data_IF_017613116681
#
_entry.id   IF_017613116681
#
_cell.length_a   1.000
_cell.length_b   1.000
_cell.length_c   1.000
_cell.angle_alpha   90.00
_cell.angle_beta   90.00
_cell.angle_gamma   90.00
#
_symmetry.space_group_name_H-M   'P 1'
#
loop_
_entity.id
_entity.type
_entity.pdbx_description
1 polymer ?
#
# COMPACT_ATOMS: atom_id res chain seq x y z
N UNK A 1 26.25 25.32 6.38
CA UNK A 1 26.87 24.77 5.41
C UNK A 1 27.19 23.69 5.43
N UNK A 2 26.26 22.71 4.55
CA UNK A 2 27.07 21.18 4.27
C UNK A 2 27.82 21.55 3.38
N UNK A 3 29.20 21.16 2.70
CA UNK A 3 29.68 21.22 1.73
C UNK A 3 29.35 19.60 0.85
N UNK A 4 28.66 19.03 0.94
CA UNK A 4 28.53 17.41 0.10
C UNK A 4 26.81 17.56 -0.36
N UNK A 5 26.23 18.54 -1.22
CA UNK A 5 25.26 18.21 -1.34
C UNK A 5 25.75 17.40 -2.89
N UNK A 6 25.04 16.08 -2.90
CA UNK A 6 25.21 15.11 -4.35
C UNK A 6 24.19 15.71 -5.33
N UNK A 7 24.39 16.13 -6.70
CA UNK A 7 23.11 16.02 -7.22
C UNK A 7 23.35 14.34 -7.57
N UNK A 8 21.78 14.25 -7.50
CA UNK A 8 21.66 12.68 -8.31
C UNK A 8 21.77 12.10 -9.23
N UNK A 9 21.48 13.44 -9.97
CA UNK A 9 21.64 13.43 -11.79
C UNK A 9 22.88 13.41 -11.84
N UNK A 10 23.75 13.30 -11.59
CA UNK A 10 25.10 14.02 -11.74
C UNK A 10 25.73 14.76 -12.62
N UNK A 11 27.02 15.32 -12.90
CA UNK A 11 27.00 16.79 -13.46
C UNK A 11 27.04 18.24 -12.79
N UNK A 12 27.69 18.86 -12.97
CA UNK A 12 27.78 20.59 -12.85
C UNK A 12 26.43 20.87 -13.74
N UNK A 13 25.39 21.65 -13.36
CA UNK A 13 24.64 21.51 -13.86
C UNK A 13 23.22 21.01 -14.38
N UNK A 14 23.23 20.11 -13.67
CA UNK A 14 21.79 18.93 -13.69
C UNK A 14 20.63 20.24 -13.38
N UNK A 15 19.51 19.26 -13.10
CA UNK A 15 18.01 19.82 -13.10
C UNK A 15 17.95 20.23 -12.21
N UNK A 16 18.90 20.98 -11.03
CA UNK A 16 18.28 22.21 -9.98
C UNK A 16 18.01 21.43 -8.34
N UNK A 17 17.88 19.90 -8.91
CA UNK A 17 17.44 19.43 -7.60
C UNK A 17 18.58 19.05 -6.94
N UNK A 18 18.56 19.38 -5.98
CA UNK A 18 20.13 19.36 -4.88
C UNK A 18 19.57 18.55 -3.99
N UNK A 19 19.47 17.21 -4.03
CA UNK A 19 19.15 16.21 -2.60
C UNK A 19 20.35 16.14 -1.67
N UNK A 20 20.23 16.16 -0.20
CA UNK A 20 21.49 16.19 0.57
C UNK A 20 21.71 14.47 0.43
N UNK A 21 23.21 14.57 -0.07
CA UNK A 21 23.69 12.98 0.20
C UNK A 21 23.24 11.92 1.03
N UNK A 22 22.98 12.45 2.32
CA UNK A 22 21.85 11.43 3.31
C UNK A 22 21.09 12.37 3.88
N UNK A 23 20.18 11.78 3.30
CA UNK A 23 18.75 12.39 4.84
C UNK A 23 19.04 11.77 5.81
N UNK A 24 19.25 12.88 6.70
CA UNK A 24 19.34 12.46 8.39
C UNK A 24 18.10 12.32 8.90
N UNK A 25 17.21 11.91 9.80
CA UNK A 25 15.65 12.59 10.02
C UNK A 25 15.76 13.25 11.23
N UNK A 26 17.42 13.55 11.94
CA UNK A 26 17.42 14.63 13.56
C UNK A 26 17.89 15.89 12.42
N UNK A 27 18.01 16.04 11.24
CA UNK A 27 18.10 17.11 10.84
C UNK A 27 16.71 18.01 10.07
N UNK A 28 16.87 19.01 10.49
CA UNK A 28 15.36 20.01 10.34
C UNK A 28 15.73 19.63 8.67
N UNK A 29 14.70 19.45 8.05
CA UNK A 29 15.00 19.13 6.52
C UNK A 29 13.76 19.69 6.00
N UNK A 30 13.45 21.23 6.46
CA UNK A 30 12.55 22.31 5.74
C UNK A 30 12.64 22.91 4.20
N UNK A 31 13.88 22.21 3.78
CA UNK A 31 14.25 22.19 2.73
C UNK A 31 14.22 21.05 1.79
N UNK A 32 13.95 19.81 2.25
CA UNK A 32 13.83 18.51 1.34
C UNK A 32 12.29 19.08 1.05
N UNK A 33 11.57 19.27 -0.02
CA UNK A 33 10.38 18.96 -0.34
C UNK A 33 9.58 18.12 -0.73
N UNK A 34 10.59 17.11 -1.68
CA UNK A 34 10.51 16.26 -2.58
C UNK A 34 10.99 15.20 -2.29
N UNK A 35 10.64 13.51 -2.43
CA UNK A 35 11.11 12.59 -2.04
C UNK A 35 11.18 11.96 -3.42
N UNK A 36 12.39 11.39 -3.91
CA UNK A 36 12.73 11.29 -4.78
C UNK A 36 12.58 9.33 -4.88
N UNK A 37 12.22 8.67 -5.61
CA UNK A 37 12.17 7.24 -5.24
C UNK A 37 13.32 6.45 -5.72
N UNK A 38 14.32 5.63 -4.94
CA UNK A 38 15.88 4.79 -5.45
C UNK A 38 16.53 5.50 -4.90
N UNK A 39 16.94 6.90 -4.53
CA UNK A 39 17.52 7.93 -4.17
C UNK A 39 18.09 7.78 -2.59
N UNK A 40 16.35 7.54 -1.68
CA UNK A 40 16.89 7.41 -0.67
C UNK A 40 16.50 6.00 0.56
N UNK A 41 17.76 6.16 0.94
CA UNK A 41 17.54 4.28 1.89
C UNK A 41 16.31 5.18 2.74
N UNK A 42 15.85 4.03 3.63
CA UNK A 42 14.76 4.03 4.97
C UNK A 42 16.53 4.41 6.00
N UNK A 43 16.21 5.23 7.18
CA UNK A 43 17.02 5.21 8.16
C UNK A 43 16.85 4.23 8.88
N UNK A 44 17.98 3.96 9.89
CA UNK A 44 17.97 2.78 10.42
C UNK A 44 17.00 2.90 11.58
N UNK A 45 16.91 3.74 12.19
CA UNK A 45 15.18 4.48 13.12
C UNK A 45 14.76 5.44 12.58
N UNK A 46 14.41 5.32 11.43
CA UNK A 46 13.55 5.83 10.54
C UNK A 46 11.71 4.51 10.07
N UNK A 47 10.69 5.43 9.96
CA UNK A 47 9.69 4.85 9.54
C UNK A 47 9.05 5.81 8.66
N UNK A 48 8.82 5.23 7.05
CA UNK A 48 8.34 5.97 5.87
C UNK A 48 6.83 5.18 5.65
N UNK A 49 6.07 6.00 5.67
CA UNK A 49 4.84 5.78 5.33
C UNK A 49 4.25 6.18 4.24
N UNK A 50 4.09 5.65 3.16
CA UNK A 50 3.66 6.02 1.45
C UNK A 50 2.49 6.11 1.26
N UNK A 51 1.30 6.71 0.87
CA UNK A 51 0.12 6.71 0.63
C UNK A 51 -0.22 6.25 -1.11
N UNK A 52 0.24 4.79 -1.39
CA UNK A 52 0.22 4.69 -2.81
C UNK A 52 -1.12 4.10 -3.42
N UNK A 53 -2.43 4.78 -2.95
CA UNK A 53 -3.66 4.39 -2.90
C UNK A 53 -4.39 5.32 -1.97
N UNK A 54 -5.14 6.03 -2.48
CA UNK A 54 -5.60 7.24 -1.13
C UNK A 54 -7.25 7.78 -1.97
N UNK A 55 -7.78 7.17 -2.70
CA UNK A 55 -9.13 7.50 -3.54
C UNK A 55 -10.23 6.13 -2.78
N UNK A 56 -11.18 6.85 -2.61
CA UNK A 56 -12.20 5.58 -2.71
C UNK A 56 -13.13 5.34 -3.79
N UNK A 57 -13.93 4.56 -3.91
CA UNK A 57 -14.80 4.29 -5.28
C UNK A 57 -15.59 5.62 -6.24
N UNK A 58 -15.56 5.89 -6.76
CA UNK A 58 -14.63 5.43 -8.05
C UNK A 58 -13.50 6.31 -7.95
N UNK A 59 -12.22 5.36 -8.62
CA UNK A 59 -10.74 6.03 -8.78
C UNK A 59 -10.83 7.08 -9.88
N UNK A 60 -9.64 7.55 -9.58
CA UNK A 60 -9.33 8.71 -10.54
C UNK A 60 -8.20 8.81 -10.94
N UNK A 61 -7.67 9.66 -11.54
CA UNK A 61 -6.83 9.40 -12.66
C UNK A 61 -5.57 9.24 -11.96
N UNK A 62 -5.47 10.11 -10.94
CA UNK A 62 -4.12 11.09 -10.16
C UNK A 62 -4.35 10.14 -8.58
N UNK A 63 -5.39 9.17 -8.56
CA UNK A 63 -5.96 8.52 -7.37
C UNK A 63 -6.34 6.85 -7.40
N UNK A 64 -5.50 6.31 -6.99
CA UNK A 64 -5.38 4.74 -7.35
C UNK A 64 -6.50 4.36 -5.75
N UNK A 65 -6.95 3.21 -5.52
CA UNK A 65 -7.87 2.91 -4.48
C UNK A 65 -6.96 2.68 -3.55
N UNK A 66 -7.18 2.69 -2.16
CA UNK A 66 -6.75 2.52 -0.94
C UNK A 66 -5.80 1.60 -0.82
N UNK A 67 -4.38 2.18 -0.43
CA UNK A 67 -3.56 1.23 0.21
C UNK A 67 -2.10 2.38 1.04
N UNK A 68 -1.19 1.38 1.90
CA UNK A 68 -0.83 2.84 2.80
C UNK A 68 0.22 1.13 2.92
N UNK A 69 1.53 2.08 1.81
CA UNK A 69 2.90 1.54 2.64
C UNK A 69 3.70 2.02 3.82
N UNK A 70 4.41 0.82 4.21
CA UNK A 70 5.29 1.11 5.40
C UNK A 70 6.61 0.53 5.71
N UNK A 71 7.34 1.29 5.21
CA UNK A 71 8.65 0.47 5.36
C UNK A 71 9.40 1.31 6.75
N UNK A 72 10.45 0.12 7.50
CA UNK A 72 10.91 0.33 8.25
C UNK A 72 12.26 0.27 8.11
N UNK A 73 13.02 1.50 8.77
CA UNK A 73 14.98 1.05 9.20
C UNK A 73 15.28 -0.48 9.13
N UNK A 74 14.52 -1.32 10.14
CA UNK A 74 15.22 -2.51 9.80
C UNK A 74 15.01 -3.73 8.37
N UNK A 75 14.55 -3.27 7.67
CA UNK A 75 14.14 -3.83 6.39
C UNK A 75 13.13 -4.00 5.82
N UNK A 76 11.90 -4.55 7.16
CA UNK A 76 10.91 -4.94 6.60
C UNK A 76 10.01 -3.63 5.97
N UNK A 77 8.71 -4.37 5.41
CA UNK A 77 7.72 -3.22 4.68
C UNK A 77 6.36 -3.90 4.67
N UNK A 78 5.40 -3.30 4.71
CA UNK A 78 4.36 -3.75 5.14
C UNK A 78 3.43 -2.81 4.37
N UNK A 79 2.13 -3.75 3.95
CA UNK A 79 1.02 -3.15 3.11
C UNK A 79 -0.24 -3.17 3.85
N UNK A 80 -0.91 -1.79 4.40
CA UNK A 80 -2.14 -1.70 4.73
C UNK A 80 -3.02 -1.32 3.51
N UNK A 81 -3.56 -2.29 3.57
CA UNK A 81 -4.80 -2.52 2.42
C UNK A 81 -3.90 -3.05 0.72
N UNK A 82 -4.72 -2.92 -0.26
CA UNK A 82 -4.01 -3.02 -1.49
C UNK A 82 -4.98 -2.90 -3.04
N UNK A 83 -5.74 -1.57 -2.86
CA UNK A 83 -6.88 -1.20 -3.61
C UNK A 83 -6.32 -1.45 -5.21
N UNK A 84 -7.49 -1.36 -5.84
CA UNK A 84 -7.00 -1.38 -7.55
C UNK A 84 -6.12 0.24 -7.67
N UNK A 85 -4.61 -0.36 -8.54
CA UNK A 85 -3.82 0.32 -8.94
C UNK A 85 -3.01 1.14 -8.54
N UNK A 86 -3.06 0.46 -6.92
CA UNK A 86 -2.21 1.09 -6.01
C UNK A 86 -0.33 -0.40 -6.33
N UNK A 87 -0.28 -1.32 -6.36
CA UNK A 87 0.65 -2.04 -6.68
C UNK A 87 1.50 -1.29 -7.70
N UNK A 88 0.85 -0.24 -8.83
CA UNK A 88 1.79 0.27 -10.22
C UNK A 88 2.20 1.57 -9.56
N UNK A 89 1.58 2.55 -8.37
CA UNK A 89 2.53 3.40 -7.14
C UNK A 89 3.41 3.00 -6.65
N UNK A 90 3.67 1.62 -5.71
CA UNK A 90 4.61 0.97 -4.82
C UNK A 90 5.66 0.65 -5.94
N UNK A 91 5.35 0.19 -7.41
CA UNK A 91 6.48 -0.24 -8.54
C UNK A 91 7.10 1.46 -8.40
N UNK A 92 6.46 2.35 -9.13
CA UNK A 92 6.89 3.83 -9.34
C UNK A 92 7.68 4.44 -8.22
N UNK A 93 7.71 3.85 -6.88
CA UNK A 93 8.11 4.37 -5.57
C UNK A 93 9.49 3.32 -5.82
N UNK A 94 9.63 2.39 -6.46
CA UNK A 94 10.75 1.29 -6.90
C UNK A 94 10.98 0.64 -5.76
N UNK A 95 9.38 0.46 -5.01
CA UNK A 95 9.44 -1.21 -4.68
C UNK A 95 9.63 -2.08 -5.55
N UNK A 96 10.18 -3.37 -5.84
CA UNK A 96 10.48 -4.20 -6.41
C UNK A 96 9.34 -5.51 -5.87
N UNK A 97 8.26 -5.80 -7.37
CA UNK A 97 6.69 -6.53 -7.00
C UNK A 97 7.44 -7.68 -5.90
N UNK A 98 7.94 -8.94 -5.92
CA UNK A 98 8.51 -9.77 -4.94
C UNK A 98 8.66 -9.01 -3.31
N UNK A 99 8.90 -7.58 -2.96
CA UNK A 99 8.42 -7.03 -1.96
C UNK A 99 7.67 -6.62 -1.40
N UNK A 100 6.49 -6.83 -2.87
CA UNK A 100 5.02 -6.46 -2.00
C UNK A 100 4.22 -8.06 -1.60
N UNK A 101 4.82 -8.17 -0.30
CA UNK A 101 4.55 -9.82 0.36
C UNK A 101 3.90 -9.80 1.94
N UNK A 102 3.89 -8.56 2.46
CA UNK A 102 3.20 -8.94 3.81
C UNK A 102 1.87 -7.75 3.83
N UNK A 103 0.54 -8.06 3.41
CA UNK A 103 -0.66 -7.58 3.18
C UNK A 103 -1.28 -7.76 4.45
N UNK A 104 -1.89 -6.48 4.93
CA UNK A 104 -2.79 -6.00 6.12
C UNK A 104 -4.08 -5.88 5.45
N UNK A 105 -4.90 -6.11 4.91
CA UNK A 105 -6.47 -6.11 5.02
C UNK A 105 -7.06 -5.42 6.01
N UNK A 106 -7.71 -4.81 6.03
CA UNK A 106 -8.96 -3.71 6.93
C UNK A 106 -10.20 -4.10 6.81
N UNK A 107 -10.36 -4.51 5.39
CA UNK A 107 -11.89 -5.18 4.94
C UNK A 107 -12.18 -5.80 3.73
N UNK A 108 -13.26 -6.47 3.06
CA UNK A 108 -13.26 -6.84 2.20
C UNK A 108 -14.07 -6.53 0.87
N UNK A 109 -14.23 -5.04 0.91
CA UNK A 109 -14.56 -3.97 0.31
C UNK A 109 -13.49 -3.87 -0.93
N UNK A 110 -13.49 -3.85 -2.34
CA UNK A 110 -13.05 -4.44 -3.47
C UNK A 110 -11.80 -2.98 -3.45
N UNK A 111 -12.03 -2.20 -3.00
CA UNK A 111 -11.07 -1.13 -3.28
C UNK A 111 -9.98 -0.87 -2.46
N UNK A 112 -10.48 -1.89 -1.36
CA UNK A 112 -9.27 -2.39 -0.36
C UNK A 112 -8.31 -3.34 -0.62
N UNK A 113 -8.42 -4.33 -1.37
CA UNK A 113 -7.99 -5.56 -2.23
C UNK A 113 -7.61 -5.84 -3.44
N UNK A 114 -8.13 -4.99 -4.35
CA UNK A 114 -8.33 -5.81 -5.99
C UNK A 114 -7.38 -5.70 -6.28
N UNK A 115 -5.95 -4.89 -5.72
CA UNK A 115 -4.89 -5.29 -6.50
C UNK A 115 -4.29 -6.57 -6.07
N UNK A 116 -5.03 -7.28 -5.00
CA UNK A 116 -4.10 -8.84 -4.63
C UNK A 116 -4.23 -9.93 -5.90
N UNK A 117 -5.38 -10.16 -6.33
CA UNK A 117 -5.68 -10.70 -7.96
C UNK A 117 -4.87 -10.65 -8.82
N UNK A 118 -4.03 -9.22 -9.00
CA UNK A 118 -3.35 -8.62 -10.09
C UNK A 118 -1.73 -9.16 -9.84
N UNK A 119 -1.56 -9.14 -8.67
CA UNK A 119 0.10 -8.95 -8.03
C UNK A 119 0.08 -10.69 -7.80
N UNK A 120 -0.89 -10.74 -7.55
CA UNK A 120 -0.18 -12.54 -6.71
C UNK A 120 0.48 -13.61 -7.68
N UNK A 121 -0.51 -13.48 -8.88
CA UNK A 121 -0.13 -14.31 -9.69
C UNK A 121 1.47 -13.93 -10.45
N UNK A 122 1.53 -12.98 -10.79
CA UNK A 122 2.56 -12.23 -11.64
C UNK A 122 4.20 -12.62 -10.75
N UNK A 123 3.87 -11.76 -9.55
CA UNK A 123 5.05 -11.55 -8.34
C UNK A 123 5.58 -13.27 -8.51
N UNK A 124 4.67 -14.27 -8.09
CA UNK A 124 5.04 -15.78 -8.32
C UNK A 124 6.52 -15.73 -8.96
N UNK A 125 6.44 -15.81 -10.13
CA UNK A 125 7.67 -15.66 -11.75
C UNK A 125 8.39 -14.68 -11.32
N UNK A 126 7.95 -13.41 -10.89
CA UNK A 126 9.04 -12.55 -10.97
C UNK A 126 9.81 -12.08 -9.41
N UNK A 127 10.15 -13.02 -8.59
CA UNK A 127 11.29 -13.33 -7.58
C UNK A 127 10.35 -13.57 -6.33
N UNK A 128 9.45 -13.76 -6.21
CA UNK A 128 8.40 -14.29 -4.86
C UNK A 128 8.87 -15.84 -5.41
N UNK A 129 9.25 -16.58 -5.53
CA UNK A 129 9.22 -17.77 -5.58
C UNK A 129 9.67 -18.56 -4.57
N UNK A 130 10.33 -17.69 -3.39
CA UNK A 130 11.00 -18.25 -2.42
C UNK A 130 10.10 -18.49 -1.11
N UNK A 131 9.07 -17.49 -1.25
CA UNK A 131 8.28 -16.97 0.12
C UNK A 131 6.76 -17.31 -0.55
N UNK A 132 6.19 -17.61 0.26
CA UNK A 132 4.25 -17.70 -0.33
C UNK A 132 4.00 -16.04 0.33
N UNK A 133 2.93 -15.31 -0.43
CA UNK A 133 2.26 -14.02 -0.18
C UNK A 133 1.43 -14.56 1.44
N UNK A 134 1.85 -13.58 2.47
CA UNK A 134 1.34 -12.90 3.43
C UNK A 134 0.25 -12.71 3.60
N UNK A 135 -0.69 -12.90 3.74
CA UNK A 135 -1.77 -12.03 4.15
C UNK A 135 -2.53 -12.15 5.38
N UNK A 136 -3.07 -10.86 6.20
CA UNK A 136 -3.01 -10.70 7.63
C UNK A 136 -4.87 -10.04 7.33
N UNK A 137 -5.72 -10.57 7.93
CA UNK A 137 -6.96 -10.02 7.99
C UNK A 137 -7.94 -10.37 8.63
N UNK A 138 -9.42 -9.59 9.03
CA UNK A 138 -10.34 -10.26 9.75
C UNK A 138 -11.11 -11.55 9.47
N UNK A 139 -11.33 -12.41 10.07
CA UNK A 139 -12.64 -13.15 9.66
C UNK A 139 -13.77 -12.20 9.74
N UNK A 140 -15.06 -13.08 8.82
CA UNK A 140 -16.36 -12.25 8.47
C UNK A 140 -17.15 -12.27 9.99
N UNK A 141 -18.18 -12.11 9.22
CA UNK A 141 -20.02 -12.44 10.59
C UNK A 141 -19.88 -14.12 10.08
N UNK A 142 -19.67 -14.52 9.04
CA UNK A 142 -19.18 -16.23 8.88
C UNK A 142 -18.11 -16.89 8.25
N UNK A 143 -17.68 -17.98 8.32
CA UNK A 143 -16.40 -18.64 7.78
C UNK A 143 -16.27 -18.20 6.38
N UNK A 144 -17.67 -18.48 5.50
CA UNK A 144 -17.83 -17.81 4.16
C UNK A 144 -16.83 -16.00 3.45
N UNK A 145 -17.39 -15.43 4.45
CA UNK A 145 -17.32 -14.28 4.23
C UNK A 145 -15.64 -13.41 4.87
N UNK A 146 -15.15 -14.48 5.57
CA UNK A 146 -13.55 -13.84 5.87
C UNK A 146 -12.49 -13.94 5.24
N UNK A 147 -11.58 -13.02 5.57
CA UNK A 147 -10.00 -12.98 4.51
C UNK A 147 -9.47 -14.81 3.94
N UNK A 148 -9.59 -15.82 5.01
CA UNK A 148 -9.09 -16.45 4.31
C UNK A 148 -10.06 -17.74 2.92
N UNK A 149 -11.80 -17.23 3.15
CA UNK A 149 -12.01 -18.29 2.85
C UNK A 149 -12.13 -17.23 1.14
N UNK A 150 -12.11 -15.60 1.13
CA UNK A 150 -11.93 -14.69 0.12
C UNK A 150 -10.60 -15.16 -0.38
N UNK A 151 -9.62 -15.57 -0.25
CA UNK A 151 -8.34 -15.52 -1.11
C UNK A 151 -8.20 -17.06 -1.51
N UNK A 152 -8.78 -18.03 -0.75
CA UNK A 152 -9.10 -19.53 -1.48
C UNK A 152 -10.04 -18.87 -3.11
N UNK A 153 -11.18 -18.30 -3.27
CA UNK A 153 -11.67 -18.02 -4.00
C UNK A 153 -11.07 -16.86 -5.14
N UNK A 154 -10.67 -16.30 -4.75
CA UNK A 154 -9.37 -15.73 -5.65
C UNK A 154 -8.58 -16.62 -6.59
N UNK A 155 -7.80 -17.53 -5.42
CA UNK A 155 -7.41 -18.72 -5.92
C UNK A 155 -7.77 -19.49 -7.17
N UNK A 156 -8.92 -19.74 -7.02
CA UNK A 156 -9.93 -20.70 -7.94
C UNK A 156 -10.43 -19.67 -9.35
N UNK A 157 -10.75 -18.27 -8.90
CA UNK A 157 -11.09 -17.48 -9.93
C UNK A 157 -9.59 -17.59 -11.34
N UNK A 158 -8.41 -17.54 -10.51
CA UNK A 158 -7.39 -17.66 -10.91
C UNK A 158 -6.73 -18.69 -11.82
N UNK A 159 -7.04 -19.57 -11.48
CA UNK A 159 -6.87 -20.92 -12.10
C UNK A 159 -6.12 -21.30 -13.27
N UNK A 160 -7.04 -20.76 -14.42
CA UNK A 160 -6.56 -20.57 -15.53
C UNK A 160 -5.01 -19.96 -15.94
N UNK A 161 -4.56 -18.69 -15.21
CA UNK A 161 -3.24 -17.92 -15.13
C UNK A 161 -2.47 -18.95 -14.36
N UNK A 162 -2.79 -19.61 -13.12
CA UNK A 162 -1.71 -20.54 -12.67
C UNK A 162 -1.26 -21.83 -13.35
N UNK A 163 -2.11 -22.17 -13.55
CA UNK A 163 -2.31 -23.18 -14.90
C UNK A 163 -1.13 -23.04 -16.20
N UNK A 164 -1.60 -21.89 -16.40
CA UNK A 164 -0.60 -21.37 -17.52
C UNK A 164 1.10 -21.22 -17.66
N UNK A 165 0.93 -20.44 -16.36
CA UNK A 165 2.58 -20.56 -15.70
C UNK A 165 3.03 -21.50 -15.02
N UNK A 166 2.37 -22.69 -14.46
CA UNK A 166 2.96 -23.77 -13.61
C UNK A 166 4.59 -24.36 -14.22
N UNK A 167 4.80 -23.81 -15.23
CA UNK A 167 6.31 -24.43 -16.05
C UNK A 167 7.15 -23.77 -15.32
N UNK A 168 6.69 -22.27 -15.09
CA UNK A 168 7.98 -21.71 -14.77
C UNK A 168 8.66 -21.64 -13.28
N UNK A 169 9.74 -20.54 -12.99
CA UNK A 169 9.95 -20.66 -11.99
C UNK A 169 8.89 -20.34 -10.91
N UNK A 170 8.10 -21.02 -10.53
CA UNK A 170 7.04 -20.55 -9.32
C UNK A 170 7.65 -20.90 -7.68
N UNK A 171 8.06 -21.76 -7.49
CA UNK A 171 8.49 -22.50 -6.04
C UNK A 171 7.51 -22.66 -5.18
N UNK A 172 7.46 -21.30 -4.22
CA UNK A 172 6.18 -21.16 -3.11
C UNK A 172 5.37 -20.25 -3.70
N UNK A 173 5.80 -19.39 -5.06
CA UNK A 173 5.30 -17.94 -5.26
C UNK A 173 3.82 -18.48 -5.43
N UNK A 174 2.93 -18.91 -5.46
CA UNK A 174 1.45 -19.35 -5.42
C UNK A 174 0.86 -20.41 -4.57
N UNK A 175 2.09 -20.25 -3.06
CA UNK A 175 1.25 -20.62 -1.80
C UNK A 175 0.96 -18.83 -1.15
N UNK A 176 -0.46 -18.77 -0.59
CA UNK A 176 -0.75 -17.95 0.28
C UNK A 176 -0.75 -18.18 2.18
N UNK A 177 -0.12 -17.47 2.71
CA UNK A 177 -0.15 -17.72 4.32
C UNK A 177 -0.99 -17.00 4.47
N UNK A 178 -2.10 -17.27 4.97
CA UNK A 178 -3.36 -16.37 5.58
C UNK A 178 -3.58 -16.56 7.43
N UNK A 179 -2.83 -15.48 7.28
CA UNK A 179 -3.59 -14.94 9.02
C UNK A 179 -4.60 -14.35 9.09
N UNK A 180 -6.17 -15.15 9.22
CA UNK A 180 -7.16 -14.72 10.27
C UNK A 180 -7.38 -14.42 11.55
N UNK A 181 -7.43 -13.31 11.44
CA UNK A 181 -8.05 -12.91 13.25
C UNK A 181 -9.68 -12.86 13.14
N UNK A 182 -10.35 -13.23 14.79
CA UNK A 182 -11.05 -12.12 14.83
C UNK A 182 -11.68 -10.69 15.40
N UNK A 183 -12.17 -10.54 14.07
CA UNK A 183 -12.97 -9.27 14.26
C UNK A 183 -12.81 -8.54 15.12
N UNK A 184 -13.69 -9.31 16.30
CA UNK A 184 -14.03 -8.79 17.31
C UNK A 184 -13.12 -8.37 18.73
N UNK A 185 -12.22 -9.14 18.31
CA UNK A 185 -10.85 -8.41 19.30
C UNK A 185 -10.20 -7.83 19.27
N UNK A 186 -10.48 -7.05 20.68
CA UNK A 186 -10.15 -5.38 20.80
C UNK A 186 -8.55 -5.57 21.10
N UNK A 187 -7.71 -4.50 20.63
CA UNK A 187 -6.77 -4.65 20.59
C UNK A 187 -5.57 -5.72 20.86
N UNK A 188 -5.99 -6.88 19.61
CA UNK A 188 -5.89 -8.11 19.46
C UNK A 188 -3.92 -8.31 19.18
N UNK A 189 -2.96 -9.15 19.52
CA UNK A 189 -1.88 -9.06 17.95
C UNK A 189 -2.26 -9.85 17.10
N UNK A 190 -2.18 -9.38 15.66
CA UNK A 190 -2.18 -10.52 14.69
C UNK A 190 -0.56 -9.97 13.80
N UNK A 191 0.67 -9.55 14.22
CA UNK A 191 1.58 -10.05 13.39
C UNK A 191 2.64 -9.87 15.16
N UNK A 192 3.38 -10.10 14.87
CA UNK A 192 4.81 -10.08 16.38
C UNK A 192 6.03 -10.58 15.21
N UNK A 193 7.00 -9.54 15.02
CA UNK A 193 8.16 -10.37 14.46
C UNK A 193 9.08 -9.35 14.42
N UNK A 194 10.34 -9.38 14.40
CA UNK A 194 11.47 -8.30 14.13
C UNK A 194 11.51 -7.18 15.03
N UNK A 195 11.09 -6.95 15.98
CA UNK A 195 10.73 -6.18 17.28
C UNK A 195 9.66 -4.88 16.15
N UNK A 196 8.77 -5.58 15.32
CA UNK A 196 7.20 -5.10 14.86
C UNK A 196 6.63 -5.57 15.79
N UNK A 197 5.42 -4.79 16.43
CA UNK A 197 3.78 -5.66 16.86
C UNK A 197 2.50 -4.87 15.89
N UNK A 198 1.58 -6.14 15.21
CA UNK A 198 0.75 -5.18 14.58
C UNK A 198 -0.08 -5.44 15.82
N UNK A 199 -1.41 -4.40 15.66
CA UNK A 199 -2.51 -4.82 16.85
C UNK A 199 -3.28 -4.17 15.70
N UNK A 200 -4.61 -5.02 16.23
CA UNK A 200 -6.50 -4.89 15.79
C UNK A 200 -7.11 -4.56 16.60
N UNK A 201 -8.79 -3.86 15.92
CA UNK A 201 -9.81 -3.43 16.62
C UNK A 201 -10.89 -4.07 15.47
N UNK A 202 -11.70 -3.83 16.15
CA UNK A 202 -12.97 -3.88 15.30
C UNK A 202 -13.50 -2.24 14.82
N UNK A 203 -14.03 -2.13 13.25
CA UNK A 203 -14.33 -0.91 12.91
C UNK A 203 -16.30 -1.20 12.73
N UNK A 204 -17.34 -0.47 12.79
CA UNK A 204 -18.13 -0.24 12.51
C UNK A 204 -18.20 0.22 11.03
N UNK A 205 -18.52 -0.36 9.83
CA UNK A 205 -18.48 -0.01 8.62
C UNK A 205 -19.71 -1.03 7.78
N UNK A 206 -20.45 -1.09 7.86
CA UNK A 206 -21.34 -1.49 6.97
C UNK A 206 -22.05 -3.23 7.84
N UNK A 207 -20.82 -3.74 7.10
CA UNK A 207 -20.69 -5.18 7.55
C UNK A 207 -19.47 -5.92 8.66
N UNK A 208 -20.01 -6.89 9.41
CA UNK A 208 -19.14 -6.92 10.18
C UNK A 208 -17.70 -7.63 9.70
N UNK A 209 -16.32 -7.26 10.42
CA UNK A 209 -15.20 -7.66 9.53
C UNK A 209 -14.28 -6.74 9.44
N UNK A 210 -14.92 -6.04 9.53
CA UNK A 210 -13.99 -4.59 9.83
C UNK A 210 -13.24 -4.12 10.41
N UNK A 211 -12.10 -3.85 10.23
CA UNK A 211 -11.39 -3.81 11.53
C UNK A 211 -9.83 -2.75 11.05
N UNK A 212 -9.52 -2.15 12.41
CA UNK A 212 -8.37 -0.84 12.52
C UNK A 212 -7.04 -1.57 12.46
N UNK A 213 -5.69 -0.90 12.19
CA UNK A 213 -4.47 -1.73 12.81
C UNK A 213 -4.03 -0.20 13.36
N UNK A 214 -2.73 -0.68 14.08
CA UNK A 214 -1.75 0.09 14.64
C UNK A 214 -0.46 -1.03 14.54
N UNK A 215 0.72 -0.14 13.97
CA UNK A 215 1.63 -0.83 14.08
C UNK A 215 2.99 -0.30 15.33
N UNK A 216 3.90 -0.57 15.48
CA UNK A 216 4.19 -0.29 16.86
C UNK A 216 5.78 -1.10 16.36
N UNK A 217 6.97 0.27 16.03
CA UNK A 217 7.63 -0.52 15.73
C UNK A 217 8.95 0.94 16.53
N UNK A 218 10.28 0.39 17.19
CA UNK A 218 11.53 0.90 17.79
C UNK A 218 10.98 2.54 18.52
N UNK A 219 10.11 2.21 19.21
CA UNK A 219 8.81 3.19 19.89
C UNK A 219 8.62 4.48 18.75
N UNK A 220 8.63 4.01 17.38
CA UNK A 220 7.38 4.94 16.43
C UNK A 220 6.14 3.71 16.26
N UNK A 221 5.19 4.51 15.45
CA UNK A 221 3.77 4.11 16.07
C UNK A 221 3.15 4.73 14.45
N UNK A 222 2.30 3.55 14.38
CA UNK A 222 1.37 4.53 12.83
C UNK A 222 -0.01 3.82 13.14
N UNK A 223 -1.29 4.60 12.83
CA UNK A 223 -2.14 3.84 12.71
C UNK A 223 -3.24 3.92 11.39
N UNK A 224 -3.19 2.83 10.54
CA UNK A 224 -4.82 3.29 10.03
C UNK A 224 -6.12 2.38 10.57
N UNK A 225 -6.67 3.61 10.38
CA UNK A 225 -8.54 3.04 10.71
C UNK A 225 -9.09 2.11 10.05
N UNK A 226 -8.77 2.30 8.59
CA UNK A 226 -9.45 1.64 7.60
C UNK A 226 -10.74 1.99 7.47
N UNK A 227 -11.96 1.86 6.87
CA UNK A 227 -13.25 2.11 6.84
C UNK A 227 -13.75 2.34 8.24
N UNK A 228 -14.96 3.22 8.26
CA UNK A 228 -15.29 3.19 9.17
C UNK A 228 -16.16 4.18 10.27
N UNK A 229 -17.30 4.12 10.33
CA UNK A 229 -17.54 5.33 11.75
C UNK A 229 -16.73 5.73 12.58
N UNK A 230 -16.83 7.04 13.33
CA UNK A 230 -15.92 7.67 14.41
C UNK A 230 -16.17 6.53 15.73
N UNK A 231 -15.08 5.84 16.26
CA UNK A 231 -15.36 5.01 17.44
C UNK A 231 -14.60 5.12 18.62
N UNK A 232 -15.00 4.73 19.93
CA UNK A 232 -14.02 4.85 21.04
C UNK A 232 -12.81 4.23 21.06
N UNK A 233 -12.72 2.84 19.85
CA UNK A 233 -11.79 2.00 19.64
C UNK A 233 -10.61 2.52 19.51
N UNK A 234 -10.74 2.85 18.40
CA UNK A 234 -9.71 4.09 17.39
C UNK A 234 -9.36 5.12 18.47
N UNK A 235 -10.17 5.56 19.15
CA UNK A 235 -9.61 6.71 19.72
C UNK A 235 -8.71 6.50 21.08
N UNK A 236 -9.54 5.13 21.80
CA UNK A 236 -8.34 4.91 22.86
C UNK A 236 -7.45 4.20 22.51
N UNK A 237 -7.31 3.17 21.36
CA UNK A 237 -5.53 2.65 20.75
C UNK A 237 -5.12 3.46 20.20
N UNK A 238 -5.16 4.28 19.96
CA UNK A 238 -4.77 5.25 19.08
C UNK A 238 -4.22 6.31 20.05
N UNK A 239 -4.39 6.88 21.19
CA UNK A 239 -3.82 7.55 21.93
C UNK A 239 -2.11 8.09 21.79
N UNK A 240 -1.64 9.01 21.46
CA UNK A 240 -0.53 9.89 21.58
C UNK A 240 0.62 8.99 20.50
N UNK A 241 -0.25 8.32 19.47
CA UNK A 241 0.79 7.85 18.27
C UNK A 241 1.34 8.87 17.69
N UNK A 242 2.25 8.47 16.95
CA UNK A 242 2.80 9.52 15.85
C UNK A 242 2.43 9.84 15.21
N UNK A 243 1.88 8.86 14.36
CA UNK A 243 1.26 9.10 12.99
C UNK A 243 -0.32 8.52 12.63
N UNK A 244 -1.37 9.29 13.25
CA UNK A 244 -2.67 8.61 13.32
C UNK A 244 -3.44 8.70 11.89
N UNK A 245 -4.08 8.14 10.80
CA UNK A 245 -4.10 8.17 9.95
C UNK A 245 -6.14 7.20 9.64
N UNK A 246 -6.56 8.33 9.19
CA UNK A 246 -8.53 8.05 9.20
C UNK A 246 -8.37 8.14 7.67
N UNK A 247 -9.26 7.47 7.54
CA UNK A 247 -10.37 7.88 6.14
C UNK A 247 -11.64 9.09 6.44
N UNK A 248 -11.87 9.29 5.43
CA UNK A 248 -13.23 10.94 5.57
C UNK A 248 -13.67 10.40 4.42
N UNK A 249 -15.37 10.45 4.32
CA UNK A 249 -16.14 10.67 3.18
C UNK A 249 -16.47 12.28 3.90
N UNK A 250 -16.73 12.98 2.75
CA UNK A 250 -17.39 14.31 3.25
C UNK A 250 -19.43 14.06 3.31
N UNK A 251 -19.36 15.02 3.91
CA UNK A 251 -20.86 15.56 4.42
C UNK A 251 -21.48 15.85 3.42
N UNK A 252 -21.45 16.01 2.49
CA UNK A 252 -21.82 17.03 1.32
C UNK A 252 -22.84 16.38 0.59
N UNK A 253 -24.08 15.44 0.62
CA UNK A 253 -25.18 14.78 -0.22
C UNK A 253 -25.27 15.41 -1.01
N UNK A 254 -25.34 16.92 -0.93
CA UNK A 254 -25.75 17.38 -2.21
C UNK A 254 -24.72 17.69 -3.33
N UNK A 255 -23.59 17.64 -3.08
CA UNK A 255 -22.35 18.09 -3.96
C UNK A 255 -22.03 16.82 -4.47
N UNK A 256 -22.41 15.14 -3.75
CA UNK A 256 -22.18 14.25 -4.19
C UNK A 256 -23.04 14.05 -5.08
N UNK A 257 -24.00 14.31 -5.27
CA UNK A 257 -25.02 13.93 -5.82
C UNK A 257 -25.20 15.45 -7.06
N UNK A 258 -24.55 16.40 -7.23
CA UNK A 258 -23.85 17.05 -8.28
C UNK A 258 -22.94 16.31 -9.44
N UNK A 259 -21.61 15.67 -8.18
CA UNK A 259 -20.35 15.05 -9.10
C UNK A 259 -20.62 13.67 -9.46
N UNK A 260 -21.79 12.92 -8.67
CA UNK A 260 -21.68 11.53 -9.25
C UNK A 260 -23.21 11.03 -9.73
N UNK A 261 -23.98 11.59 -9.04
CA UNK A 261 -25.57 11.42 -9.95
C UNK A 261 -26.14 10.89 -8.77
N UNK A 262 -25.59 10.18 -7.53
CA UNK A 262 -26.08 9.38 -6.64
C UNK A 262 -27.41 10.27 -5.66
N UNK A 263 -28.49 9.89 -5.48
CA UNK A 263 -29.38 10.49 -4.68
C UNK A 263 -28.64 11.15 -3.00
N UNK A 264 -28.71 12.79 -2.32
CA UNK A 264 -27.98 13.12 -1.67
C UNK A 264 -28.98 11.89 0.02
N UNK A 265 -30.22 11.90 -0.07
CA UNK A 265 -29.81 10.82 0.76
C UNK A 265 -29.25 9.66 1.39
N UNK A 266 -29.43 8.85 -0.37
CA UNK A 266 -28.53 7.94 -0.24
C UNK A 266 -26.90 8.01 0.25
N UNK A 267 -26.49 9.22 -0.41
CA UNK A 267 -24.83 9.52 -0.25
C UNK A 267 -24.79 9.81 1.70
N UNK A 268 -25.73 10.24 2.14
CA UNK A 268 -25.87 10.90 3.68
C UNK A 268 -25.99 9.41 4.24
N UNK A 269 -27.21 8.16 4.08
CA UNK A 269 -27.34 6.99 4.39
C UNK A 269 -25.71 6.50 4.31
N UNK A 270 -24.98 6.56 3.58
CA UNK A 270 -23.62 5.92 3.07
C UNK A 270 -22.56 6.38 4.54
N UNK A 271 -22.73 7.43 4.73
CA UNK A 271 -21.55 8.19 5.64
C UNK A 271 -22.29 7.81 6.76
N UNK A 272 -23.83 7.90 7.24
CA UNK A 272 -24.20 7.48 8.36
C UNK A 272 -23.65 6.11 8.99
N UNK A 273 -23.58 5.46 7.76
CA UNK A 273 -23.74 4.15 8.59
C UNK A 273 -22.00 3.32 8.08
N UNK A 274 -21.35 4.07 7.26
CA UNK A 274 -19.98 3.39 6.76
C UNK A 274 -18.91 4.10 6.97
N UNK A 275 -19.05 5.68 6.93
CA UNK A 275 -17.84 6.11 7.26
C UNK A 275 -17.64 7.28 8.33
N UNK A 276 -16.26 7.73 8.02
CA UNK A 276 -16.17 8.69 9.11
C UNK A 276 -16.54 10.16 8.13
N UNK A 277 -17.49 11.39 8.71
CA UNK A 277 -17.20 12.53 8.37
C UNK A 277 -16.16 13.51 8.67
N UNK A 278 -15.97 14.32 7.71
CA UNK A 278 -14.32 15.40 8.35
C UNK A 278 -14.79 16.08 9.22
N UNK A 279 -15.68 16.33 9.98
CA UNK A 279 -15.76 16.87 11.25
C UNK A 279 -15.82 15.59 12.94
N UNK A 280 -16.30 14.59 11.99
CA UNK A 280 -15.86 13.32 13.31
C UNK A 280 -14.76 12.66 13.25
N UNK A 281 -13.68 13.20 12.46
CA UNK A 281 -12.57 13.04 11.96
C UNK A 281 -11.57 13.82 13.04
N UNK A 282 -11.65 15.56 12.80
CA UNK A 282 -11.48 16.36 13.59
C UNK A 282 -11.28 16.05 14.93
N UNK A 283 -12.92 15.66 15.52
CA UNK A 283 -12.63 14.92 16.73
C UNK A 283 -12.23 14.07 17.03
N UNK A 284 -11.96 13.12 16.24
CA UNK A 284 -11.02 11.88 16.76
C UNK A 284 -9.56 12.35 16.71
N UNK A 285 -9.34 12.96 16.20
CA UNK A 285 -7.72 13.88 16.14
C UNK A 285 -7.48 14.52 17.31
N UNK A 286 -8.31 15.65 17.91
CA UNK A 286 -8.30 15.87 18.95
C UNK A 286 -8.34 14.94 20.03
N UNK A 287 -8.88 14.33 20.60
CA UNK A 287 -9.09 13.07 21.63
C UNK A 287 -7.84 12.50 21.12
N UNK A 288 -7.22 11.86 19.99
CA UNK A 288 -5.74 11.05 19.89
C UNK A 288 -4.74 12.08 20.34
N UNK A 289 -4.67 13.00 20.24
CA UNK A 289 -3.68 14.11 20.04
C UNK A 289 -2.24 13.14 19.21
N UNK A 290 -2.39 12.88 18.01
CA UNK A 290 -0.84 12.56 17.25
C UNK A 290 -0.07 13.61 17.51
N UNK A 291 0.95 13.06 16.80
CA UNK A 291 2.00 13.89 16.65
C UNK A 291 1.86 14.30 15.42
N UNK A 292 1.07 13.68 14.31
CA UNK A 292 0.62 14.40 12.93
C UNK A 292 -0.79 13.30 12.72
N UNK A 293 -1.89 13.90 12.62
CA UNK A 293 -3.20 13.87 12.03
C UNK A 293 -3.35 13.43 10.32
N UNK A 294 -3.77 12.63 9.81
CA UNK A 294 -3.96 12.76 8.55
C UNK A 294 -4.96 11.98 7.99
N UNK A 295 -5.60 12.79 6.92
CA UNK A 295 -6.89 11.66 5.91
C UNK A 295 -6.32 11.18 4.53
N UNK A 296 -6.82 9.53 4.33
CA UNK A 296 -6.86 9.55 2.95
C UNK A 296 -8.56 8.91 2.82
N UNK A 297 -8.46 8.14 1.34
CA UNK A 297 -9.43 7.33 1.35
C UNK A 297 -10.59 8.35 0.73
N UNK A 298 -10.65 9.57 0.06
CA UNK A 298 -11.09 10.83 0.14
C UNK A 298 -10.77 11.24 -1.59
N UNK A 299 -11.61 11.59 -2.03
CA UNK A 299 -11.86 12.20 -3.54
C UNK A 299 -11.37 13.92 -3.54
N UNK A 300 -9.61 13.85 -4.02
CA UNK A 300 -9.05 14.87 -3.49
C UNK A 300 -8.95 15.79 -5.00
N UNK A 301 -10.01 16.84 -3.75
CA UNK A 301 -10.52 18.45 -5.20
C UNK A 301 -10.40 19.22 -4.23
N UNK A 302 -10.38 20.45 -4.57
CA UNK A 302 -10.03 21.78 -4.14
C UNK A 302 -11.13 21.92 -3.65
N UNK A 303 -12.29 21.73 -3.89
CA UNK A 303 -14.00 22.16 -3.39
C UNK A 303 -14.01 20.81 -2.25
N UNK A 304 -13.79 19.67 -2.10
CA UNK A 304 -13.98 18.59 -0.99
C UNK A 304 -12.83 19.02 0.40
N UNK A 305 -11.85 18.97 -0.77
CA UNK A 305 -10.27 19.51 0.24
C UNK A 305 -10.35 20.85 1.21
N UNK A 306 -11.29 21.38 0.91
CA UNK A 306 -11.61 22.96 1.39
C UNK A 306 -12.80 22.44 2.99
N UNK A 307 -13.99 21.69 2.37
CA UNK A 307 -14.64 21.63 3.44
C UNK A 307 -14.17 20.19 3.99
N UNK A 308 -13.71 19.18 4.03
CA UNK A 308 -12.65 18.52 5.09
C UNK A 308 -11.64 19.22 5.89
N UNK A 309 -10.97 20.05 5.63
CA UNK A 309 -9.90 21.01 6.47
C UNK A 309 -10.80 21.76 7.15
N UNK A 310 -12.05 22.39 6.83
CA UNK A 310 -12.74 23.75 7.74
C UNK A 310 -13.51 22.24 8.59
N UNK A 311 -14.12 21.17 8.18
CA UNK A 311 -14.55 20.00 9.62
C UNK A 311 -13.43 19.77 10.51
N UNK A 312 -12.07 19.36 9.90
CA UNK A 312 -11.29 18.94 10.45
C UNK A 312 -10.87 19.83 11.50
N UNK A 313 -11.24 21.22 11.36
CA UNK A 313 -10.57 22.76 12.18
C UNK A 313 -11.87 22.74 13.18
N UNK A 314 -12.57 22.58 12.93
CA UNK A 314 -13.86 22.56 13.88
C UNK A 314 -13.02 21.98 15.14
N UNK A 315 -12.51 20.80 15.58
CA UNK A 315 -12.14 19.97 16.57
C UNK A 315 -10.33 19.95 16.94
N UNK A 316 -9.77 20.13 16.18
CA UNK A 316 -8.29 20.04 16.12
C UNK A 316 -7.15 20.95 15.63
N UNK A 317 -6.93 21.53 16.38
CA UNK A 317 -5.87 22.74 15.81
C UNK A 317 -4.25 22.47 15.60
N UNK A 318 -4.30 20.70 15.44
CA UNK A 318 -2.67 20.24 15.49
C UNK A 318 -2.11 19.65 14.37
N UNK A 319 -0.66 19.46 14.13
CA UNK A 319 -0.28 19.02 12.88
C UNK A 319 -1.15 18.24 12.08
N UNK A 320 -1.55 18.87 10.66
CA UNK A 320 -2.42 17.82 10.26
C UNK A 320 -2.47 17.70 8.76
N UNK A 321 -2.53 16.85 7.90
CA UNK A 321 -1.59 16.36 6.36
C UNK A 321 -2.87 15.51 5.53
N UNK A 322 -2.75 15.91 4.34
CA UNK A 322 -3.58 14.57 3.39
C UNK A 322 -2.54 13.69 3.35
N UNK A 323 -3.36 12.57 3.28
CA UNK A 323 -2.32 11.06 2.07
C UNK A 323 -2.98 11.28 0.88
N UNK A 324 -2.70 12.34 -0.01
CA UNK A 324 -3.89 12.27 -1.08
C UNK A 324 -2.72 13.80 -1.71
N UNK A 325 -2.52 13.85 -3.01
CA UNK A 325 -3.65 12.64 -4.00
C UNK A 325 -2.29 11.70 -3.58
N UNK A 326 -2.12 10.49 -4.46
CA UNK A 326 -1.69 9.33 -4.49
C UNK A 326 0.17 9.75 -4.24
N UNK A 327 0.74 8.94 -3.56
CA UNK A 327 2.41 8.78 -3.45
C UNK A 327 3.01 10.30 -2.78
N UNK A 328 2.25 10.39 -1.41
CA UNK A 328 2.49 11.55 -0.94
C UNK A 328 3.79 10.47 0.35
N UNK A 329 4.52 10.86 1.08
CA UNK A 329 5.34 10.40 1.68
C UNK A 329 5.80 11.22 2.88
N UNK A 330 5.56 10.06 3.71
CA UNK A 330 5.91 10.68 5.39
C UNK A 330 7.00 9.98 5.96
N UNK A 331 8.16 10.49 6.32
CA UNK A 331 8.84 9.97 7.46
C UNK A 331 8.98 10.59 9.01
N UNK A 332 8.73 9.78 9.34
CA UNK A 332 8.95 9.62 10.71
C UNK A 332 10.17 9.04 11.46
N UNK A 333 10.67 9.78 12.64
CA UNK A 333 11.25 9.53 13.44
C UNK A 333 11.17 10.06 15.09
N UNK A 334 12.05 9.83 16.37
CA UNK A 334 11.82 10.06 17.32
C UNK A 334 12.08 11.76 17.70
N UNK A 335 12.47 12.19 16.77
CA UNK A 335 12.83 13.99 16.89
C UNK A 335 12.00 14.63 15.46
N UNK A 336 11.49 14.37 14.34
CA UNK A 336 10.77 14.50 13.35
C UNK A 336 9.80 14.12 12.65
N UNK A 337 8.92 14.63 11.96
CA UNK A 337 8.16 14.21 10.63
C UNK A 337 8.00 15.07 10.06
N UNK A 338 8.56 14.68 8.51
CA UNK A 338 7.77 15.61 7.68
C UNK A 338 7.10 14.79 6.31
N UNK A 339 6.53 15.76 6.01
CA UNK A 339 5.53 15.63 4.54
C UNK A 339 6.28 15.55 3.10
N UNK A 340 5.93 14.67 2.47
CA UNK A 340 6.61 15.03 0.55
C UNK A 340 6.05 14.80 -0.22
N UNK A 341 5.97 15.29 -1.02
CA UNK A 341 5.00 14.98 -2.44
C UNK A 341 6.61 13.79 -3.39
N UNK A 342 6.76 12.44 -3.88
CA UNK A 342 7.60 11.68 -4.64
C UNK A 342 7.41 12.31 -5.89
N UNK A 343 8.43 12.75 -6.12
CA UNK A 343 9.08 13.13 -7.74
C UNK A 343 9.39 11.96 -8.61
N UNK A 344 8.30 11.38 -9.06
CA UNK A 344 8.19 10.02 -9.73
C UNK A 344 8.54 10.28 -10.94
N UNK A 345 10.04 9.48 -11.53
CA UNK A 345 10.16 9.52 -12.99
C UNK A 345 9.60 9.62 -14.05
N UNK A 346 9.71 10.05 -15.45
CA UNK A 346 8.46 10.20 -16.28
C UNK A 346 8.21 8.77 -16.95
N UNK A 347 9.33 7.79 -16.77
CA UNK A 347 9.36 6.80 -17.09
C UNK A 347 9.58 6.06 -16.24
N UNK A 348 9.16 5.57 -15.11
CA UNK A 348 9.26 4.49 -13.50
C UNK A 348 8.60 3.26 -14.21
N UNK A 349 10.11 2.31 -14.40
CA UNK A 349 9.62 0.92 -14.70
C UNK A 349 9.86 0.61 -13.42
N UNK A 350 9.59 -1.00 -13.08
CA UNK A 350 9.74 -1.63 -12.04
C UNK A 350 11.32 -1.61 -11.92
N UNK A 351 11.81 -1.51 -10.93
CA UNK A 351 13.22 -1.70 -10.17
C UNK A 351 14.20 -3.10 -10.60
N UNK A 352 15.15 -2.73 -11.40
CA UNK A 352 15.50 -3.86 -11.71
C UNK A 352 16.19 -4.79 -10.66
N UNK A 353 15.77 -6.20 -10.64
CA UNK A 353 16.70 -6.58 -9.33
C UNK A 353 18.00 -6.93 -9.94
N UNK A 354 18.86 -7.05 -9.01
CA UNK A 354 20.10 -7.15 -9.12
C UNK A 354 19.92 -8.99 -9.47
N UNK A 355 20.90 -9.26 -10.44
CA UNK A 355 20.35 -11.07 -10.74
C UNK A 355 21.51 -11.77 -9.54
N UNK A 356 21.75 -11.01 -8.46
CA UNK A 356 22.77 -11.44 -7.67
C UNK A 356 21.76 -11.58 -6.73
N UNK A 357 21.58 -10.71 -6.64
CA UNK A 357 19.87 -10.49 -5.10
C UNK A 357 19.37 -12.15 -5.28
N UNK A 358 18.56 -11.96 -7.24
CA UNK A 358 17.71 -12.99 -7.34
C UNK A 358 18.30 -14.52 -7.42
N UNK A 359 19.42 -14.42 -7.77
CA UNK A 359 20.05 -15.69 -7.94
C UNK A 359 21.10 -15.61 -6.91
N UNK A 360 21.29 -15.87 -5.69
CA UNK A 360 22.48 -15.36 -4.95
C UNK A 360 23.45 -17.18 -5.07
N UNK A 361 24.45 -16.98 -5.42
CA UNK A 361 24.99 -18.54 -6.12
C UNK A 361 25.05 -18.93 -7.42
N UNK A 362 24.41 -17.87 -8.52
CA UNK A 362 23.86 -18.23 -9.77
C UNK A 362 22.68 -19.10 -9.95
N UNK A 363 22.29 -19.95 -11.28
CA UNK A 363 21.74 -21.09 -11.30
C UNK A 363 21.51 -22.73 -10.88
N UNK A 364 22.93 -22.42 -9.94
CA UNK A 364 22.67 -23.72 -9.25
C UNK A 364 22.76 -23.78 -7.88
N UNK A 365 21.59 -22.58 -7.35
CA UNK A 365 20.89 -22.69 -6.09
C UNK A 365 19.54 -22.64 -6.31
N UNK A 366 19.12 -22.90 -7.45
CA UNK A 366 17.76 -22.84 -8.11
C UNK A 366 17.59 -24.12 -7.42
N UNK A 367 16.23 -24.07 -6.59
CA UNK A 367 15.61 -24.93 -5.90
C UNK A 367 15.72 -26.18 -7.43
N UNK A 368 15.48 -27.66 -6.80
CA UNK A 368 15.26 -28.46 -8.16
C UNK A 368 13.79 -28.65 -8.95
N UNK A 369 13.01 -28.05 -7.96
CA UNK A 369 11.86 -27.64 -8.46
C UNK A 369 11.65 -26.74 -9.74
N UNK A 370 12.93 -25.89 -9.87
CA UNK A 370 12.65 -24.83 -10.57
C UNK A 370 13.76 -25.28 -11.86
N UNK A 371 14.10 -26.28 -12.48
CA UNK A 371 14.86 -26.80 -13.55
C UNK A 371 14.34 -25.97 -14.39
N UNK A 372 14.83 -25.31 -14.86
CA UNK A 372 14.93 -24.44 -16.44
C UNK A 372 14.36 -25.52 -17.61
N UNK A 373 13.34 -25.20 -18.45
CA UNK A 373 13.03 -25.91 -19.00
C UNK A 373 14.94 -25.63 -20.26
N UNK A 374 15.53 -27.07 -20.57
CA UNK A 374 16.56 -26.53 -21.64
C UNK A 374 16.26 -25.62 -22.53
N UNK A 375 17.49 -24.90 -22.41
CA UNK A 375 17.46 -23.72 -23.11
C UNK A 375 17.61 -23.82 -24.86
N UNK A 376 16.16 -23.51 -25.20
CA UNK A 376 16.19 -23.91 -26.66
C UNK A 376 16.56 -22.71 -27.04
N UNK A 377 17.12 -23.42 -28.80
CA UNK A 377 17.86 -22.99 -29.43
C UNK A 377 17.76 -21.30 -29.90
N UNK A 378 18.96 -20.68 -30.27
CA UNK A 378 19.52 -19.30 -30.66
C UNK A 378 18.22 -18.68 -30.91
N UNK A 379 17.78 -17.16 -30.59
CA UNK A 379 16.09 -16.45 -30.59
C UNK A 379 16.09 -16.66 -32.04
N UNK A 380 17.00 -16.33 -33.13
CA UNK A 380 16.87 -16.18 -34.49
C UNK A 380 16.06 -17.16 -34.94
N UNK A 381 16.69 -18.43 -34.45
CA UNK A 381 15.77 -19.39 -35.22
C UNK A 381 14.68 -20.39 -34.93
N UNK A 382 14.48 -19.70 -33.39
CA UNK A 382 13.30 -19.33 -32.90
C UNK A 382 11.87 -18.89 -33.66
N UNK A 383 12.35 -17.45 -33.79
CA UNK A 383 11.84 -15.94 -34.75
C UNK A 383 11.44 -16.79 -35.85
N UNK A 384 12.48 -17.52 -36.75
CA UNK A 384 12.62 -18.07 -38.22
C UNK A 384 11.40 -18.89 -38.06
N UNK A 385 11.50 -20.23 -36.88
CA UNK A 385 10.63 -21.51 -37.33
C UNK A 385 8.87 -21.21 -37.04
N UNK A 386 9.00 -19.55 -35.46
CA UNK A 386 7.81 -19.46 -35.00
C UNK A 386 6.94 -18.55 -36.37
N UNK A 387 7.51 -17.78 -37.60
CA UNK A 387 7.13 -17.44 -38.37
C UNK A 387 6.44 -18.05 -39.48
N UNK A 388 7.25 -19.22 -39.71
CA UNK A 388 6.49 -20.24 -40.49
C UNK A 388 5.63 -21.20 -40.20
N UNK A 389 5.72 -21.07 -38.80
CA UNK A 389 4.68 -21.90 -38.39
C UNK A 389 3.41 -20.99 -38.42
N UNK A 390 3.47 -20.07 -37.92
CA UNK A 390 1.84 -19.28 -38.30
C UNK A 390 1.33 -18.69 -39.47
N UNK A 391 2.10 -19.27 -40.26
CA UNK A 391 1.41 -19.47 -41.72
C UNK A 391 0.71 -21.37 -41.96
N UNK A 392 0.79 -21.83 -41.26
CA UNK A 392 0.40 -23.00 -41.56
C UNK A 392 -0.80 -23.10 -40.94
N UNK A 393 -0.90 -23.27 -39.61
CA UNK A 393 -1.92 -23.13 -38.68
C UNK A 393 -2.06 -22.96 -37.59
N UNK A 394 -3.06 -21.61 -36.90
CA UNK A 394 -2.68 -21.47 -35.53
C UNK A 394 -3.29 -22.17 -34.98
N UNK A 395 -4.19 -23.23 -35.00
CA UNK A 395 -4.29 -24.36 -34.26
C UNK A 395 -3.85 -25.71 -33.18
N UNK A 396 -1.97 -25.40 -33.82
CA UNK A 396 -0.95 -26.75 -33.90
C UNK A 396 -0.33 -26.67 -32.96
N UNK A 397 -0.85 -25.19 -31.55
CA UNK A 397 0.05 -24.98 -30.47
C UNK A 397 -0.98 -25.67 -29.20
N UNK A 398 -2.09 -25.91 -29.27
CA UNK A 398 -3.32 -26.34 -28.69
C UNK A 398 -3.37 -28.02 -28.29
#
# INVERSE_FOLDING_TARGET
MRKNSVNPYGGKGGSGITLPPYYRPTEHVINNQVFVPGLEQVGPDEMRISFIGSCPWPPRRDQAATSIMVELGNGDTFFFDLGPGSVKNAIALQKAPAQINDIFITHLHFDHWGDVPYLYPFTASMGRWRDALRITGPDGASPDLGTARTMERMKDMLQWHLEEFEFGPIGKGYEIEVNEFDHRDENGICYEKNGVTVRHWPRSHGKDGASAYRLDWNGLSFVWTGDGRPDRLSIEYSKGVDVFVTETQNDLGQLMHYKLGVPDWWYNYMIDTHHTPHYGAGYMFDQVQPRIAMITHLEYEQDIVNEVLAGVREHYDGLFAFGAPDVQVVNVTKDAIWVRDAALPGMSGSPRPNPMEMFPGGPDTMPDSMTLPPVRRPRETQQDAYLREIEVDPHLYY
#
